data_IF_058814217540
#
_entry.id   IF_058814217540
#
_cell.length_a   1.000
_cell.length_b   1.000
_cell.length_c   1.000
_cell.angle_alpha   90.00
_cell.angle_beta   90.00
_cell.angle_gamma   90.00
#
_symmetry.space_group_name_H-M   'P 1'
#
loop_
_entity.id
_entity.type
_entity.pdbx_description
1 polymer ?
#
# COMPACT_ATOMS: atom_id res chain seq x y z
N UNK A 1 10.66 -0.63 10.68
CA UNK A 1 11.56 0.59 11.78
C UNK A 1 10.06 1.54 12.29
N UNK A 2 9.84 2.43 11.16
CA UNK A 2 8.46 3.05 11.55
C UNK A 2 7.56 2.85 12.74
N UNK A 3 6.87 1.79 11.96
CA UNK A 3 6.18 0.64 13.02
C UNK A 3 6.86 0.12 14.58
N UNK A 4 8.19 0.09 14.71
CA UNK A 4 8.46 0.18 16.04
C UNK A 4 8.46 1.13 16.47
N UNK A 5 9.02 2.53 15.90
CA UNK A 5 8.95 3.86 16.54
C UNK A 5 7.45 3.92 16.49
N UNK A 6 6.33 3.95 16.11
CA UNK A 6 5.17 4.53 16.80
C UNK A 6 4.27 3.65 17.87
N UNK A 7 4.74 2.07 17.23
CA UNK A 7 4.42 1.05 18.96
C UNK A 7 5.05 1.52 20.24
N UNK A 8 6.26 2.06 20.13
CA UNK A 8 6.78 2.13 21.61
C UNK A 8 7.21 3.40 21.96
N UNK A 9 7.04 4.64 20.80
CA UNK A 9 6.96 6.05 21.06
C UNK A 9 8.34 6.31 21.26
N UNK A 10 9.51 5.73 20.61
CA UNK A 10 11.00 5.98 21.28
C UNK A 10 11.48 6.50 19.55
N UNK A 11 11.79 6.94 19.05
CA UNK A 11 12.88 7.27 17.76
C UNK A 11 14.24 6.67 18.07
N UNK A 12 14.07 5.48 18.41
CA UNK A 12 15.77 4.81 18.01
C UNK A 12 15.57 4.07 16.91
N UNK A 13 16.79 4.30 15.87
CA UNK A 13 16.88 3.58 14.81
C UNK A 13 17.99 2.65 14.26
N UNK A 14 19.11 2.46 15.49
CA UNK A 14 20.14 1.31 15.69
C UNK A 14 19.56 -0.18 15.98
N UNK A 15 19.23 -0.15 17.27
CA UNK A 15 18.25 -1.45 17.86
C UNK A 15 17.58 -1.74 16.96
N UNK A 16 16.59 -1.78 16.12
CA UNK A 16 15.09 -2.23 15.07
C UNK A 16 15.99 -2.86 14.09
N UNK A 17 16.41 -1.89 13.02
CA UNK A 17 17.84 -2.47 12.53
C UNK A 17 18.04 -3.64 12.71
N UNK A 18 18.73 -3.82 13.35
CA UNK A 18 19.60 -5.29 13.90
C UNK A 18 19.06 -6.33 13.88
N UNK A 19 17.63 -6.15 14.99
CA UNK A 19 16.39 -7.25 15.21
C UNK A 19 15.63 -7.31 13.96
N UNK A 20 15.60 -6.58 12.86
CA UNK A 20 14.42 -7.02 11.90
C UNK A 20 15.02 -7.16 10.60
N UNK A 21 16.32 -7.31 10.50
CA UNK A 21 17.26 -7.11 8.87
C UNK A 21 16.82 -8.86 8.63
N UNK A 22 16.34 -9.52 9.13
CA UNK A 22 16.17 -10.95 8.39
C UNK A 22 14.40 -10.76 7.78
N UNK A 23 13.41 -10.34 8.86
CA UNK A 23 12.07 -10.08 8.35
C UNK A 23 12.59 -8.76 6.90
N UNK A 24 12.96 -7.62 7.25
CA UNK A 24 13.07 -6.51 6.50
C UNK A 24 13.96 -7.28 5.10
N UNK A 25 14.77 -8.00 5.02
CA UNK A 25 14.83 -9.24 3.97
C UNK A 25 13.78 -9.64 3.23
N UNK A 26 13.28 -10.85 4.31
CA UNK A 26 12.17 -11.66 3.57
C UNK A 26 10.87 -10.37 2.62
N UNK A 27 10.98 -9.29 3.05
CA UNK A 27 10.27 -8.35 2.62
C UNK A 27 10.43 -7.95 1.28
N UNK A 28 11.84 -7.43 1.37
CA UNK A 28 12.79 -7.06 -0.01
C UNK A 28 12.50 -7.96 -0.58
N UNK A 29 12.96 -9.64 -0.60
CA UNK A 29 12.54 -10.19 -1.28
C UNK A 29 11.31 -10.56 -2.01
N UNK A 30 10.13 -10.26 -1.36
CA UNK A 30 9.16 -10.63 -1.96
C UNK A 30 8.19 -9.39 -2.66
N UNK A 31 9.07 -8.06 -1.82
CA UNK A 31 8.67 -7.19 -3.10
C UNK A 31 9.37 -7.07 -4.66
N UNK A 32 10.56 -7.72 -4.49
CA UNK A 32 11.63 -7.97 -5.89
C UNK A 32 10.65 -9.16 -6.53
N UNK A 33 10.08 -10.30 -6.03
CA UNK A 33 9.38 -11.15 -6.74
C UNK A 33 7.97 -11.01 -7.26
N UNK A 34 7.40 -9.70 -6.45
CA UNK A 34 6.10 -8.74 -6.92
C UNK A 34 6.19 -8.16 -7.76
N UNK A 35 7.44 -7.40 -8.00
CA UNK A 35 7.92 -6.47 -9.38
C UNK A 35 8.36 -7.43 -10.34
N UNK A 36 8.84 -8.07 -10.56
CA UNK A 36 9.60 -9.23 -11.16
C UNK A 36 8.57 -9.72 -11.86
N UNK A 37 7.32 -10.67 -10.93
CA UNK A 37 5.92 -11.23 -11.70
C UNK A 37 5.38 -9.95 -12.34
N UNK A 38 4.75 -9.03 -12.03
CA UNK A 38 4.03 -7.80 -11.90
C UNK A 38 4.34 -7.00 -13.09
N UNK A 39 5.75 -6.98 -13.68
CA UNK A 39 6.10 -6.51 -15.15
C UNK A 39 6.07 -7.31 -16.21
N UNK A 40 6.04 -8.26 -16.41
CA UNK A 40 5.21 -9.05 -17.65
C UNK A 40 3.52 -9.03 -17.24
N UNK A 41 3.19 -9.38 -15.83
CA UNK A 41 1.74 -9.63 -16.38
C UNK A 41 1.16 -7.92 -16.47
N UNK A 42 1.61 -7.14 -16.16
CA UNK A 42 1.12 -5.59 -16.90
C UNK A 42 1.63 -5.57 -17.86
N UNK A 43 2.93 -5.83 -18.54
CA UNK A 43 3.58 -5.22 -19.01
C UNK A 43 2.62 -5.68 -20.78
N UNK A 44 2.34 -7.53 -20.72
CA UNK A 44 2.01 -8.12 -21.73
C UNK A 44 0.66 -7.30 -22.15
N UNK A 45 -0.16 -6.96 -20.84
CA UNK A 45 -1.32 -6.25 -21.82
C UNK A 45 -1.56 -4.74 -22.43
N UNK A 46 -0.59 -3.69 -21.87
CA UNK A 46 -0.11 -2.90 -22.50
C UNK A 46 0.87 -3.21 -23.96
N UNK A 47 1.62 -3.82 -23.74
CA UNK A 47 2.26 -3.98 -25.31
C UNK A 47 0.95 -4.32 -26.35
N UNK A 48 0.01 -4.99 -25.76
CA UNK A 48 -0.79 -5.63 -26.84
C UNK A 48 -2.00 -4.12 -27.17
N UNK A 49 -1.88 -3.42 -26.37
CA UNK A 49 -2.77 -1.94 -26.86
C UNK A 49 -1.96 -1.23 -27.73
N UNK A 50 -0.42 -1.33 -27.63
CA UNK A 50 0.39 -0.66 -28.19
C UNK A 50 0.61 -1.56 -29.79
N UNK A 51 -0.14 -2.45 -29.72
CA UNK A 51 -0.15 -3.35 -30.99
C UNK A 51 -1.12 -3.10 -31.99
N UNK A 52 -2.31 -3.18 -30.75
CA UNK A 52 -3.74 -2.60 -31.48
C UNK A 52 -3.92 -1.80 -31.86
N UNK A 53 -3.26 -0.71 -31.42
CA UNK A 53 -2.84 1.16 -31.53
C UNK A 53 -2.13 1.29 -33.11
N UNK A 54 -1.18 0.67 -33.46
CA UNK A 54 -0.45 0.45 -34.71
C UNK A 54 -1.32 -0.29 -35.63
N UNK A 55 -2.11 -1.30 -35.40
CA UNK A 55 -3.00 -2.14 -36.39
C UNK A 55 -3.93 -1.22 -37.02
N UNK A 56 -4.70 -0.04 -36.00
CA UNK A 56 -5.39 0.93 -35.92
C UNK A 56 -5.10 1.91 -37.17
N UNK A 57 -3.93 2.55 -36.57
CA UNK A 57 -2.87 3.66 -37.75
C UNK A 57 -2.75 2.85 -39.35
N UNK A 58 -2.15 1.49 -39.18
CA UNK A 58 -1.62 0.85 -40.43
C UNK A 58 -3.49 1.01 -41.47
N UNK A 59 -4.33 1.05 -41.14
CA UNK A 59 -5.54 0.60 -41.00
C UNK A 59 -5.54 -1.06 -41.86
N UNK A 60 -4.84 -1.38 -41.22
CA UNK A 60 -4.98 -2.97 -41.61
C UNK A 60 -5.55 -4.35 -40.93
N UNK A 61 -6.16 -3.93 -40.09
CA UNK A 61 -7.32 -4.31 -38.99
C UNK A 61 -8.26 -3.98 -38.99
N UNK A 62 -9.68 -5.26 -38.86
CA UNK A 62 -10.90 -4.13 -38.32
C UNK A 62 -11.50 -4.05 -37.25
N UNK A 63 -11.71 -2.55 -37.53
CA UNK A 63 -12.20 -1.62 -37.11
C UNK A 63 -12.96 -1.90 -35.14
N UNK A 64 -13.94 -2.47 -35.97
CA UNK A 64 -14.80 -3.03 -34.67
C UNK A 64 -14.26 -3.83 -33.50
N UNK A 65 -13.20 -5.04 -34.32
CA UNK A 65 -12.62 -6.07 -33.39
C UNK A 65 -10.89 -5.41 -32.91
N UNK A 66 -10.81 -4.28 -33.05
CA UNK A 66 -9.50 -3.07 -32.62
C UNK A 66 -10.42 -2.75 -31.37
N UNK A 67 -11.32 -2.14 -31.61
CA UNK A 67 -11.91 -1.20 -30.24
C UNK A 67 -12.25 -2.02 -29.07
N UNK A 68 -13.48 -3.27 -29.82
CA UNK A 68 -13.29 -4.21 -28.50
C UNK A 68 -12.18 -4.83 -27.69
N UNK A 69 -11.37 -5.47 -28.89
CA UNK A 69 -10.01 -5.63 -28.08
C UNK A 69 -9.32 -5.17 -27.25
N UNK A 70 -9.39 -3.09 -27.59
CA UNK A 70 -8.83 -2.62 -27.31
C UNK A 70 -9.13 -2.22 -25.45
N UNK A 71 -11.05 -2.05 -25.64
CA UNK A 71 -11.70 -2.00 -24.34
C UNK A 71 -11.25 -3.30 -23.51
N UNK A 72 -11.72 -4.85 -23.83
CA UNK A 72 -11.02 -5.82 -23.20
C UNK A 72 -9.80 -5.68 -22.07
N UNK A 73 -8.51 -5.43 -23.36
CA UNK A 73 -7.35 -5.01 -22.48
C UNK A 73 -7.17 -3.66 -21.51
N UNK A 74 -7.72 -3.05 -21.95
CA UNK A 74 -8.06 -1.74 -20.98
C UNK A 74 -8.47 -2.42 -19.49
N UNK A 75 -9.37 -2.70 -19.43
CA UNK A 75 -10.32 -3.88 -18.54
C UNK A 75 -9.38 -4.63 -16.98
N UNK A 76 -8.51 -5.47 -18.30
CA UNK A 76 -7.86 -6.63 -17.50
C UNK A 76 -6.67 -5.41 -16.96
N UNK A 77 -6.01 -4.94 -17.59
CA UNK A 77 -4.80 -3.70 -17.06
C UNK A 77 -5.46 -3.36 -15.81
N UNK A 78 -7.15 -2.62 -15.68
CA UNK A 78 -7.09 -1.84 -14.74
C UNK A 78 -7.49 -2.96 -13.46
N UNK A 79 -8.01 -4.41 -13.59
CA UNK A 79 -8.41 -5.21 -12.79
C UNK A 79 -6.89 -5.90 -12.14
N UNK A 80 -5.83 -5.71 -13.39
CA UNK A 80 -4.63 -6.06 -12.72
C UNK A 80 -3.77 -5.79 -11.89
N UNK A 81 -4.02 -3.85 -12.02
CA UNK A 81 -3.73 -3.00 -11.19
C UNK A 81 -3.78 -3.01 -9.65
N UNK A 82 -5.49 -2.93 -9.90
CA UNK A 82 -6.01 -3.32 -8.34
C UNK A 82 -5.40 -4.49 -7.56
N UNK A 83 -5.64 -5.57 -8.12
CA UNK A 83 -4.99 -6.73 -7.80
C UNK A 83 -3.90 -6.30 -6.96
N UNK A 84 -2.95 -6.35 -8.32
CA UNK A 84 -1.41 -5.32 -7.16
C UNK A 84 -1.24 -4.30 -6.17
N UNK A 85 -2.35 -3.39 -6.08
CA UNK A 85 -2.52 -2.59 -5.56
C UNK A 85 -3.00 -2.91 -4.26
N UNK A 86 -3.71 -4.49 -4.37
CA UNK A 86 -3.94 -4.70 -2.92
C UNK A 86 -3.25 -5.49 -2.54
N UNK A 87 -2.73 -6.49 -2.88
CA UNK A 87 -1.52 -6.75 -2.71
C UNK A 87 -0.43 -6.28 -1.99
N UNK A 88 -0.02 -4.66 -2.56
CA UNK A 88 0.56 -4.37 -1.67
C UNK A 88 -0.06 -3.63 -0.17
N UNK A 89 -0.69 -3.44 -0.52
CA UNK A 89 -1.50 -2.35 0.29
C UNK A 89 -1.43 -3.67 1.69
N UNK A 90 -2.34 -4.89 1.33
CA UNK A 90 -2.76 -5.34 2.45
C UNK A 90 -1.41 -6.11 3.01
N UNK A 91 -0.21 -6.51 2.37
CA UNK A 91 1.25 -6.43 2.74
C UNK A 91 1.38 -5.12 3.76
N UNK A 92 1.44 -4.16 3.59
CA UNK A 92 1.88 -3.24 4.23
C UNK A 92 0.73 -2.71 5.76
N UNK A 93 -0.22 -3.05 5.37
CA UNK A 93 -1.59 -2.48 6.19
C UNK A 93 -1.36 -3.99 7.50
N UNK A 94 -1.22 -4.97 7.08
CA UNK A 94 -2.02 -6.38 7.86
C UNK A 94 -0.79 -7.33 8.01
N UNK A 95 0.36 -7.70 6.45
CA UNK A 95 1.09 -8.84 6.84
C UNK A 95 2.10 -8.19 7.48
N UNK A 96 2.85 -6.96 7.22
CA UNK A 96 3.93 -6.40 8.44
C UNK A 96 3.68 -6.23 9.54
N UNK A 97 3.16 -5.79 9.96
CA UNK A 97 2.60 -5.79 11.54
C UNK A 97 2.30 -7.40 12.04
N UNK A 98 1.70 -8.67 11.86
CA UNK A 98 1.86 -10.15 11.69
C UNK A 98 3.17 -10.30 12.27
N UNK A 99 4.11 -10.06 10.79
CA UNK A 99 5.56 -10.31 10.66
C UNK A 99 6.17 -9.68 12.27
N UNK A 100 5.95 -8.50 12.67
CA UNK A 100 6.69 -7.82 13.87
C UNK A 100 6.35 -8.37 15.09
N UNK A 101 4.99 -8.98 14.79
CA UNK A 101 4.55 -9.56 16.14
C UNK A 101 5.02 -10.87 16.67
N UNK A 102 5.09 -11.70 15.42
CA UNK A 102 5.53 -13.13 15.28
C UNK A 102 6.81 -13.25 15.03
N UNK A 103 7.96 -12.22 14.33
CA UNK A 103 8.76 -12.64 14.11
C UNK A 103 9.22 -13.78 12.78
N UNK A 104 7.91 -14.01 12.31
CA UNK A 104 8.09 -14.30 11.05
C UNK A 104 8.56 -14.03 9.15
N UNK A 105 8.95 -15.02 8.55
CA UNK A 105 8.99 -14.68 7.36
C UNK A 105 7.48 -14.16 6.67
N UNK A 106 7.84 -13.50 5.43
CA UNK A 106 6.89 -12.94 4.77
C UNK A 106 5.45 -13.85 4.55
N UNK A 107 6.39 -14.79 3.67
CA UNK A 107 5.34 -16.09 3.01
C UNK A 107 4.40 -16.65 4.39
N UNK A 108 4.69 -16.48 5.66
CA UNK A 108 4.18 -17.12 7.26
C UNK A 108 3.23 -15.92 7.16
N UNK A 109 3.52 -14.84 7.28
CA UNK A 109 2.49 -13.63 7.50
C UNK A 109 1.39 -13.96 6.57
N UNK A 110 1.40 -13.78 5.36
CA UNK A 110 0.73 -13.93 4.45
C UNK A 110 -0.29 -15.27 4.66
N UNK A 111 0.07 -16.10 4.96
CA UNK A 111 -0.41 -17.88 5.25
C UNK A 111 -1.69 -17.56 6.22
N UNK A 112 -1.04 -16.62 7.47
CA UNK A 112 -1.76 -16.76 8.56
C UNK A 112 -2.70 -15.44 8.04
N UNK A 113 -2.54 -14.05 7.72
CA UNK A 113 -3.41 -13.25 6.90
C UNK A 113 -4.43 -13.43 6.13
N UNK A 114 -4.45 -14.62 5.10
CA UNK A 114 -5.63 -15.01 4.50
C UNK A 114 -6.14 -15.98 4.95
N UNK A 115 -5.77 -16.90 6.25
CA UNK A 115 -6.62 -17.68 7.46
C UNK A 115 -7.77 -16.26 7.86
N UNK A 116 -7.19 -15.29 8.38
CA UNK A 116 -8.06 -14.42 9.14
C UNK A 116 -8.53 -13.94 7.86
N UNK A 117 -8.31 -13.64 6.79
CA UNK A 117 -8.78 -12.82 5.89
C UNK A 117 -10.22 -13.68 5.04
N UNK A 118 -10.03 -15.06 5.18
CA UNK A 118 -11.23 -16.10 4.68
C UNK A 118 -12.08 -16.35 5.28
N UNK A 119 -11.78 -16.34 6.63
CA UNK A 119 -12.83 -16.26 8.02
C UNK A 119 -13.35 -14.88 8.01
N UNK A 120 -13.22 -13.83 7.60
CA UNK A 120 -14.21 -12.38 7.56
C UNK A 120 -13.96 -11.29 6.90
N UNK A 121 -14.25 -12.23 5.52
CA UNK A 121 -14.01 -11.33 4.03
C UNK A 121 -14.84 -10.00 4.12
N UNK A 122 -16.33 -10.18 4.52
CA UNK A 122 -17.30 -9.03 5.02
C UNK A 122 -16.86 -7.77 6.02
N UNK A 123 -16.08 -8.04 6.55
CA UNK A 123 -15.14 -6.99 7.83
C UNK A 123 -13.92 -6.48 7.11
N UNK A 124 -13.08 -7.29 6.06
CA UNK A 124 -11.91 -6.47 5.57
C UNK A 124 -12.27 -5.86 3.95
N UNK A 125 -14.02 -6.01 3.56
CA UNK A 125 -14.27 -5.70 2.48
C UNK A 125 -14.82 -3.86 3.05
N UNK A 126 -15.48 -4.21 4.23
CA UNK A 126 -15.73 -2.89 4.50
C UNK A 126 -14.99 -1.72 5.32
N UNK A 127 -13.83 -2.55 5.90
CA UNK A 127 -11.93 -2.04 5.97
C UNK A 127 -11.91 -1.26 4.43
N UNK A 128 -11.50 -1.60 3.39
CA UNK A 128 -11.35 -1.14 2.53
C UNK A 128 -12.00 0.02 1.93
N UNK A 129 -13.45 -0.25 2.05
CA UNK A 129 -14.37 0.77 2.02
C UNK A 129 -13.77 2.26 2.87
N UNK A 130 -13.83 1.90 4.39
CA UNK A 130 -13.83 3.08 4.64
C UNK A 130 -11.91 3.58 4.69
N UNK A 131 -10.93 2.70 4.03
CA UNK A 131 -10.09 3.11 3.61
C UNK A 131 -10.11 3.75 2.41
N UNK A 132 -11.23 3.97 1.55
CA UNK A 132 -11.17 4.46 0.23
C UNK A 132 -12.05 5.83 1.39
N UNK A 133 -12.50 5.79 1.80
CA UNK A 133 -13.37 7.30 2.48
C UNK A 133 -12.58 8.03 2.99
N UNK A 134 -11.77 7.55 3.71
CA UNK A 134 -10.34 8.35 4.55
C UNK A 134 -9.54 9.05 3.65
N UNK A 135 -9.07 7.94 2.52
CA UNK A 135 -8.17 8.47 1.53
C UNK A 135 -8.55 10.01 0.40
N UNK A 136 -10.22 9.51 0.00
CA UNK A 136 -11.10 10.66 -0.26
C UNK A 136 -10.74 12.14 0.57
N UNK A 137 -11.19 11.62 1.87
CA UNK A 137 -11.01 13.25 2.45
C UNK A 137 -9.41 13.69 2.76
N UNK A 138 -8.65 13.13 2.88
CA UNK A 138 -7.40 12.99 2.91
C UNK A 138 -7.16 13.98 1.75
N UNK A 139 -7.31 13.33 0.61
CA UNK A 139 -7.02 13.78 -0.56
C UNK A 139 -7.98 15.05 -0.84
N UNK A 140 -8.51 15.23 -0.12
CA UNK A 140 -9.68 16.52 -0.22
C UNK A 140 -9.02 18.26 0.31
N UNK A 141 -8.30 17.24 1.79
CA UNK A 141 -7.46 18.17 2.62
C UNK A 141 -6.12 18.93 2.01
N UNK A 142 -5.66 17.97 1.55
CA UNK A 142 -4.16 18.13 1.10
C UNK A 142 -4.52 18.82 -0.72
N UNK A 143 -5.52 18.70 -1.19
CA UNK A 143 -6.26 19.46 -2.41
C UNK A 143 -6.25 20.83 -2.06
N UNK A 144 -6.96 21.07 -1.03
CA UNK A 144 -7.54 22.39 0.11
C UNK A 144 -6.19 23.21 0.00
N UNK A 145 -5.38 22.57 0.84
CA UNK A 145 -4.04 22.88 1.15
C UNK A 145 -3.44 23.64 -0.04
N UNK A 146 -2.70 22.84 -0.83
CA UNK A 146 -2.48 22.70 -1.83
C UNK A 146 -2.80 23.93 -2.86
N UNK A 147 -4.05 24.30 -3.46
CA UNK A 147 -4.96 25.43 -3.61
C UNK A 147 -4.67 26.63 -3.11
N UNK A 148 -4.82 26.73 -1.61
CA UNK A 148 -4.53 27.82 -0.56
C UNK A 148 -3.07 28.46 -1.16
N UNK A 149 -2.11 27.39 -0.61
CA UNK A 149 -0.65 27.32 -1.26
C UNK A 149 -0.10 27.69 -2.26
N UNK A 150 -1.24 27.76 -3.71
CA UNK A 150 -0.99 27.95 -4.77
C UNK A 150 -1.30 30.13 -5.02
N UNK A 151 -1.97 30.27 -4.22
CA UNK A 151 -3.02 31.62 -3.98
C UNK A 151 -1.93 32.31 -2.95
N UNK A 152 -1.01 31.69 -2.52
CA UNK A 152 0.10 32.42 -1.83
C UNK A 152 1.13 32.51 -2.50
N UNK A 153 1.69 32.03 -3.59
CA UNK A 153 2.62 31.70 -4.61
C UNK A 153 3.96 31.25 -4.20
N UNK A 154 4.20 31.41 -2.35
CA UNK A 154 5.43 31.45 -2.00
C UNK A 154 5.65 30.32 -1.17
N UNK A 155 4.56 29.60 -0.48
CA UNK A 155 4.03 28.57 -0.13
C UNK A 155 3.88 26.92 -0.76
N UNK A 156 3.15 27.13 -1.99
CA UNK A 156 3.75 26.20 -2.56
C UNK A 156 5.04 25.73 -2.56
N UNK A 157 6.16 26.67 -2.89
CA UNK A 157 7.39 26.22 -3.23
C UNK A 157 8.23 25.15 -2.24
N UNK A 158 7.53 25.68 -0.85
CA UNK A 158 8.19 25.09 -0.12
C UNK A 158 7.38 23.68 0.27
N UNK A 159 6.42 23.72 -0.17
CA UNK A 159 5.88 22.24 -0.03
C UNK A 159 6.54 21.07 -1.12
N UNK A 160 6.55 21.68 -2.02
CA UNK A 160 7.43 21.39 -3.45
C UNK A 160 8.72 20.68 -2.94
N UNK A 161 9.59 21.31 -1.88
CA UNK A 161 10.61 20.38 -0.75
C UNK A 161 10.43 19.53 -0.54
N UNK A 162 10.87 17.98 -0.69
CA UNK A 162 10.37 16.81 -0.02
C UNK A 162 10.22 16.59 1.08
N UNK A 163 11.74 17.61 1.71
CA UNK A 163 11.97 16.90 3.29
C UNK A 163 10.63 18.16 4.49
N UNK A 164 10.10 19.39 3.50
CA UNK A 164 8.96 20.05 4.52
C UNK A 164 7.99 19.31 4.00
N UNK A 165 7.20 19.03 3.02
CA UNK A 165 6.29 18.13 2.82
C UNK A 165 6.17 16.96 3.13
N UNK A 166 7.12 16.23 3.30
CA UNK A 166 6.60 14.88 4.03
C UNK A 166 7.04 15.56 6.05
N UNK A 167 7.24 16.42 5.99
CA UNK A 167 7.80 16.70 7.67
C UNK A 167 5.85 17.10 7.73
N UNK A 168 5.35 18.27 7.01
CA UNK A 168 3.78 18.75 7.45
C UNK A 168 2.87 17.57 7.33
N UNK A 169 3.11 16.37 6.15
CA UNK A 169 2.24 15.65 5.73
C UNK A 169 2.57 14.34 6.91
N UNK A 170 2.99 14.62 7.49
CA UNK A 170 3.88 13.38 8.49
C UNK A 170 2.46 12.82 9.49
N UNK A 171 2.00 13.68 10.65
CA UNK A 171 0.91 13.07 11.46
C UNK A 171 -0.21 12.72 10.25
N UNK A 172 -0.42 12.76 9.20
CA UNK A 172 -1.71 12.31 8.20
C UNK A 172 -0.95 10.58 8.15
N UNK A 173 0.37 10.14 7.93
CA UNK A 173 0.69 8.88 7.24
C UNK A 173 1.21 8.10 9.25
N UNK A 174 0.96 9.45 10.41
CA UNK A 174 1.13 8.34 11.33
C UNK A 174 -0.29 7.39 11.63
N UNK A 175 -1.59 9.29 11.65
CA UNK A 175 -3.08 8.43 11.06
C UNK A 175 -3.40 7.17 10.21
N UNK A 176 -2.90 7.30 9.57
CA UNK A 176 -3.35 5.97 8.03
C UNK A 176 -2.55 4.69 8.82
N UNK A 177 -1.60 4.90 9.19
CA UNK A 177 -0.65 3.30 9.97
C UNK A 177 -0.91 3.11 11.14
N UNK A 178 -2.02 3.99 12.08
CA UNK A 178 -2.41 3.89 13.36
C UNK A 178 -3.96 3.22 12.91
N UNK A 179 -4.88 3.66 11.87
CA UNK A 179 -5.46 3.34 11.77
C UNK A 179 -5.69 1.61 11.38
N UNK A 180 -4.78 1.02 10.39
CA UNK A 180 -4.88 -0.05 10.59
C UNK A 180 -4.15 -0.93 11.55
N UNK A 181 -3.22 -0.80 12.38
CA UNK A 181 -3.10 -1.18 13.53
C UNK A 181 -4.16 -1.41 14.74
N UNK A 182 -5.02 -0.68 14.80
CA UNK A 182 -6.24 -0.70 15.64
C UNK A 182 -7.29 -1.62 14.95
N UNK A 183 -7.22 -1.46 14.28
CA UNK A 183 -8.21 -2.32 13.12
C UNK A 183 -7.36 -4.15 13.20
N UNK A 184 -6.53 -4.20 12.95
CA UNK A 184 -5.82 -5.74 13.03
C UNK A 184 -5.52 -6.26 14.48
N UNK A 185 -5.56 -5.09 15.92
CA UNK A 185 -6.16 -5.69 17.60
C UNK A 185 -7.65 -6.05 17.34
N UNK A 186 -8.71 -6.04 16.49
CA UNK A 186 -10.22 -6.08 16.66
C UNK A 186 -9.58 -8.26 16.32
N UNK A 187 -8.96 -8.64 16.13
CA UNK A 187 -8.83 -10.21 15.30
C UNK A 187 -8.60 -10.81 16.63
N UNK A 188 -7.50 -10.41 17.90
CA UNK A 188 -6.99 -11.09 18.59
C UNK A 188 -6.08 -10.58 19.61
N UNK A 189 -5.66 -10.70 20.70
CA UNK A 189 -4.62 -10.43 21.72
C UNK A 189 -3.40 -10.56 20.67
N UNK A 190 -3.32 -11.95 20.26
CA UNK A 190 -2.09 -12.38 19.44
C UNK A 190 -1.84 -11.07 18.34
N UNK A 191 -2.64 -10.10 17.84
CA UNK A 191 -2.42 -9.00 16.82
C UNK A 191 -2.40 -7.80 16.95
N UNK A 192 -2.31 -7.60 19.00
CA UNK A 192 -2.53 -6.20 19.35
C UNK A 192 -0.53 -5.89 19.48
N UNK A 193 -0.40 -5.17 18.52
CA UNK A 193 1.26 -4.57 18.47
C UNK A 193 1.65 -3.89 19.38
N UNK A 194 0.20 -2.82 20.25
CA UNK A 194 0.77 -1.88 21.73
C UNK A 194 1.05 -3.19 22.73
N UNK A 195 0.10 -3.90 23.03
CA UNK A 195 0.47 -5.23 24.35
C UNK A 195 1.91 -4.73 24.58
N UNK A 196 3.21 -4.93 23.83
CA UNK A 196 4.61 -4.81 23.83
C UNK A 196 5.07 -3.91 24.59
N UNK A 197 3.92 -2.37 24.27
CA UNK A 197 4.02 -1.58 25.28
C UNK A 197 4.40 -1.66 27.08
N UNK A 198 3.17 -2.43 27.36
CA UNK A 198 3.20 -2.75 29.03
C UNK A 198 4.45 -3.64 29.23
N UNK A 199 4.73 -4.52 28.14
CA UNK A 199 5.96 -5.13 29.11
C UNK A 199 7.76 -4.43 28.97
N UNK A 200 7.45 -3.53 28.87
CA UNK A 200 8.69 -2.00 28.36
C UNK A 200 8.76 -1.50 29.51
N UNK A 201 7.51 -1.02 30.24
CA UNK A 201 7.08 -0.24 31.50
C UNK A 201 7.37 -0.62 32.81
N UNK A 202 7.00 -1.87 33.14
CA UNK A 202 7.45 -2.63 34.10
C UNK A 202 9.09 -3.35 34.26
#
# INVERSE_FOLDING_TARGET
MFLHCVAKNKAEIRVPWRKFKKQANSLFLFRIVLGIVGLPVVGLPILGIVLLIILMATRTGPLVASIFGGAVLVLLILVLLIAIFLVKKFTMDFVVPIMFLQGAGCVAGWRQFMTILSANKLRFALYLLFQIVIAIAIGAIVAIGFCIGCCLCCISILLLIPYIGTVILLPLLVFERGYSLYYLRQFGPDFDVFSLEGEAAG
#
